data_IF_472336839196
#
_entry.id   IF_472336839196
#
_cell.length_a   1.000
_cell.length_b   1.000
_cell.length_c   1.000
_cell.angle_alpha   90.00
_cell.angle_beta   90.00
_cell.angle_gamma   90.00
#
_symmetry.space_group_name_H-M   'P 1'
#
loop_
_entity.id
_entity.type
_entity.pdbx_description
1 polymer ?
#
# COMPACT_ATOMS: atom_id res chain seq x y z
N UNK A 1 -7.28 11.01 -8.29
CA UNK A 1 -8.39 10.52 -8.21
C UNK A 1 -8.78 10.78 -6.41
N UNK A 2 -9.91 11.11 -6.55
CA UNK A 2 -10.61 11.70 -5.18
C UNK A 2 -11.77 10.73 -4.63
N UNK A 3 -11.68 10.37 -3.74
CA UNK A 3 -12.80 9.98 -2.61
C UNK A 3 -13.33 10.84 -2.02
N UNK A 4 -14.39 11.10 -2.61
CA UNK A 4 -15.15 12.57 -1.78
C UNK A 4 -16.39 11.56 -1.12
N UNK A 5 -16.37 10.26 -0.59
CA UNK A 5 -16.73 9.82 0.56
C UNK A 5 -16.13 8.31 0.69
N UNK A 6 -16.02 7.62 1.55
CA UNK A 6 -15.82 6.35 1.89
C UNK A 6 -16.31 6.26 3.31
N UNK A 7 -17.11 5.95 3.32
CA UNK A 7 -18.28 5.76 5.07
C UNK A 7 -18.42 4.09 4.98
N UNK A 8 -17.99 3.05 5.90
CA UNK A 8 -18.50 2.04 6.20
C UNK A 8 -19.16 1.75 7.54
N UNK A 9 -20.06 1.21 7.28
CA UNK A 9 -20.75 1.04 8.93
C UNK A 9 -21.09 -0.60 9.24
N UNK A 10 -20.88 -1.29 10.30
CA UNK A 10 -21.51 -2.27 10.98
C UNK A 10 -22.30 -2.14 11.73
N UNK A 11 -23.56 -2.91 11.24
CA UNK A 11 -24.86 -2.62 11.82
C UNK A 11 -25.22 -1.28 12.28
N UNK A 12 -24.98 -0.37 13.54
CA UNK A 12 -25.28 0.90 13.28
C UNK A 12 -24.27 1.92 13.59
N UNK A 13 -23.20 1.12 13.94
CA UNK A 13 -21.68 1.82 14.15
C UNK A 13 -21.13 2.04 12.88
N UNK A 14 -20.77 3.72 12.91
CA UNK A 14 -19.95 4.07 11.72
C UNK A 14 -18.34 4.08 12.13
N UNK A 15 -17.89 2.88 11.48
CA UNK A 15 -16.31 2.52 11.46
C UNK A 15 -15.50 3.17 11.12
N UNK A 16 -15.65 4.04 9.83
CA UNK A 16 -14.36 4.76 8.83
C UNK A 16 -15.58 5.80 8.04
N UNK A 17 -15.47 6.74 8.33
CA UNK A 17 -16.52 7.86 7.27
C UNK A 17 -14.90 9.26 7.18
N UNK A 18 -14.11 8.76 6.49
CA UNK A 18 -13.54 9.45 5.42
C UNK A 18 -13.26 10.25 3.79
N UNK A 19 -12.68 11.06 3.64
CA UNK A 19 -12.42 11.79 2.48
C UNK A 19 -11.12 12.45 2.09
N UNK A 20 -10.64 11.84 0.75
CA UNK A 20 -9.13 12.38 0.73
C UNK A 20 -8.93 12.11 -0.75
N UNK A 21 -7.91 12.66 -1.03
CA UNK A 21 -7.62 12.58 -2.74
C UNK A 21 -6.04 11.70 -3.20
N UNK A 22 -5.58 10.86 -3.99
CA UNK A 22 -4.85 10.77 -4.21
C UNK A 22 -4.08 11.01 -5.68
N UNK A 23 -3.30 11.99 -5.51
CA UNK A 23 -2.95 12.98 -6.75
C UNK A 23 -1.90 12.01 -7.29
N UNK A 24 -0.98 11.60 -6.71
CA UNK A 24 0.34 10.70 -7.10
C UNK A 24 0.64 9.69 -5.97
N UNK A 25 0.91 9.89 -5.00
CA UNK A 25 1.10 9.03 -4.11
C UNK A 25 0.59 9.89 -2.45
N UNK A 26 -0.26 9.14 -1.95
CA UNK A 26 -0.50 9.21 -0.74
C UNK A 26 -0.28 7.86 0.68
N UNK A 27 0.20 8.73 1.53
CA UNK A 27 0.57 8.12 2.89
C UNK A 27 -1.19 7.98 3.67
N UNK A 28 -1.29 6.80 3.81
CA UNK A 28 -2.75 6.91 5.25
C UNK A 28 -1.66 5.93 6.34
N UNK A 29 -1.77 7.14 7.37
CA UNK A 29 -1.45 7.01 8.65
C UNK A 29 -1.81 6.84 9.69
N UNK A 30 -1.56 5.88 10.71
CA UNK A 30 -2.61 6.28 12.21
C UNK A 30 -2.07 4.97 12.71
N UNK A 31 -2.65 5.16 14.35
CA UNK A 31 -2.54 4.07 15.06
C UNK A 31 -3.23 2.84 14.43
N UNK A 32 -3.40 1.67 15.22
CA UNK A 32 -3.84 0.23 15.14
C UNK A 32 -4.96 0.46 15.32
N UNK A 33 -6.42 0.00 14.22
CA UNK A 33 -7.61 -0.26 14.75
C UNK A 33 -8.27 1.46 14.23
N UNK A 34 -7.43 2.14 13.67
CA UNK A 34 -7.62 3.80 13.19
C UNK A 34 -8.96 3.69 11.66
N UNK A 35 -8.92 2.28 10.80
CA UNK A 35 -9.49 1.81 9.81
C UNK A 35 -8.57 1.88 8.87
N UNK A 36 -7.50 2.29 8.58
CA UNK A 36 -6.64 2.27 7.51
C UNK A 36 -6.96 0.35 6.76
N UNK A 37 -6.72 -0.45 6.93
CA UNK A 37 -6.60 -1.68 6.57
C UNK A 37 -8.51 -1.91 5.83
N UNK A 38 -9.64 -1.30 6.91
CA UNK A 38 -10.73 -1.48 6.13
C UNK A 38 -10.84 -0.41 5.24
N UNK A 39 -10.27 0.49 5.29
CA UNK A 39 -10.17 1.39 4.01
C UNK A 39 -9.74 0.76 2.94
N UNK A 40 -8.24 0.29 2.70
CA UNK A 40 -7.77 -0.89 1.95
C UNK A 40 -8.89 -1.83 1.35
N UNK A 41 -9.74 -2.71 2.39
CA UNK A 41 -10.45 -3.52 1.74
C UNK A 41 -11.70 -3.02 1.15
N UNK A 42 -12.25 -1.91 1.21
CA UNK A 42 -13.23 -0.89 0.90
C UNK A 42 -12.90 -1.18 -0.51
N UNK A 43 -11.66 -0.43 -0.78
CA UNK A 43 -10.97 -0.07 -1.86
C UNK A 43 -11.30 -1.23 -3.08
N UNK A 44 -10.68 -2.49 -2.85
CA UNK A 44 -10.76 -3.84 -2.90
C UNK A 44 -11.84 -4.46 -3.35
N UNK A 45 -13.03 -4.10 -3.08
CA UNK A 45 -14.75 -4.23 -2.18
C UNK A 45 -14.30 -5.79 -2.25
N UNK A 46 -13.09 -5.96 -1.04
CA UNK A 46 -13.07 -7.11 0.25
C UNK A 46 -13.74 -6.86 1.56
N UNK A 47 -14.85 -6.16 1.56
CA UNK A 47 -15.29 -5.67 2.93
C UNK A 47 -16.06 -7.32 3.06
N UNK A 48 -16.30 -7.37 4.63
CA UNK A 48 -17.05 -8.67 4.83
C UNK A 48 -18.81 -8.04 4.79
N UNK A 49 -19.60 -8.93 4.81
CA UNK A 49 -21.13 -9.16 4.18
C UNK A 49 -21.59 -8.52 5.26
N UNK A 50 -21.73 -8.38 5.88
CA UNK A 50 -21.88 -7.55 7.53
C UNK A 50 -21.43 -6.03 7.38
N UNK A 51 -20.88 -5.58 6.29
CA UNK A 51 -20.28 -4.38 7.01
C UNK A 51 -21.00 -3.80 5.18
N UNK A 52 -21.76 -2.44 5.46
CA UNK A 52 -22.46 -1.53 4.17
C UNK A 52 -20.86 -0.58 4.23
N UNK A 53 -21.27 -0.13 2.67
CA UNK A 53 -20.44 0.44 2.01
C UNK A 53 -20.70 1.78 1.43
N UNK A 54 -20.36 2.26 1.29
CA UNK A 54 -20.93 4.11 0.60
C UNK A 54 -19.56 4.70 0.08
N UNK A 55 -19.83 4.57 -1.06
CA UNK A 55 -18.32 5.08 -1.52
C UNK A 55 -18.37 5.65 -2.47
N UNK A 56 -17.97 7.13 -3.33
CA UNK A 56 -18.21 8.10 -4.27
C UNK A 56 -17.11 8.37 -4.08
N UNK A 57 -16.55 8.05 -5.67
CA UNK A 57 -15.09 8.74 -6.25
C UNK A 57 -15.36 9.27 -7.12
N UNK A 58 -14.12 9.98 -7.55
CA UNK A 58 -14.60 10.76 -8.88
C UNK A 58 -12.86 11.05 -9.51
N UNK A 59 -12.23 10.43 -10.83
CA UNK A 59 -11.10 10.58 -11.56
C UNK A 59 -11.28 9.82 -12.97
N UNK A 60 -10.53 9.26 -13.23
CA UNK A 60 -10.20 8.78 -14.61
C UNK A 60 -11.01 7.44 -15.11
N UNK A 61 -10.71 6.76 -13.84
CA UNK A 61 -10.98 5.04 -14.03
C UNK A 61 -12.02 4.73 -12.68
N UNK A 62 -12.56 3.21 -12.77
CA UNK A 62 -13.11 3.12 -12.16
C UNK A 62 -12.27 1.78 -10.94
N UNK A 63 -12.68 1.95 -9.73
CA UNK A 63 -12.16 0.60 -9.24
C UNK A 63 -12.48 -0.62 -9.14
N UNK A 64 -11.21 -1.76 -10.02
CA UNK A 64 -11.77 -3.09 -10.39
C UNK A 64 -10.62 -3.21 -9.70
N UNK A 65 -10.53 -4.73 -8.59
CA UNK A 65 -9.66 -5.09 -8.19
C UNK A 65 -8.77 -6.26 -9.19
N UNK A 66 -7.56 -6.40 -9.36
CA UNK A 66 -6.58 -7.47 -10.33
C UNK A 66 -6.88 -6.71 -11.55
N UNK A 67 -7.60 -5.22 -11.48
CA UNK A 67 -7.77 -4.33 -13.02
C UNK A 67 -6.87 -3.18 -13.01
N UNK A 68 -7.43 -2.28 -12.88
CA UNK A 68 -7.50 -0.86 -12.52
C UNK A 68 -6.79 -0.61 -10.88
N UNK A 69 -7.16 -1.75 -9.87
CA UNK A 69 -6.32 -1.58 -8.72
C UNK A 69 -5.48 -3.27 -8.52
N UNK A 70 -4.17 -2.59 -8.72
CA UNK A 70 -2.97 -3.66 -7.75
C UNK A 70 -3.13 -3.19 -6.37
N UNK A 71 -2.63 -4.61 -5.62
CA UNK A 71 -2.39 -4.73 -4.34
C UNK A 71 -1.15 -5.32 -4.04
N UNK A 72 -0.89 -4.85 -3.09
CA UNK A 72 0.31 -5.50 -2.49
C UNK A 72 -0.09 -5.56 -0.46
N UNK A 73 0.17 -6.96 -0.56
CA UNK A 73 -0.37 -7.13 1.28
C UNK A 73 0.87 -7.17 1.98
N UNK A 74 0.75 -7.27 3.47
CA UNK A 74 1.34 -7.03 4.68
C UNK A 74 2.22 -8.13 4.31
N UNK A 75 1.74 -9.15 4.26
CA UNK A 75 2.79 -10.34 4.03
C UNK A 75 3.08 -11.06 3.09
N UNK A 76 3.81 -11.02 2.17
CA UNK A 76 3.89 -11.58 0.83
C UNK A 76 3.84 -13.06 0.70
N UNK A 77 3.84 -13.98 1.57
CA UNK A 77 3.63 -15.52 2.01
C UNK A 77 2.55 -15.32 1.95
N UNK A 78 1.07 -14.68 2.24
CA UNK A 78 -0.16 -14.83 1.84
C UNK A 78 -0.61 -14.46 0.92
N UNK A 79 -0.36 -14.02 0.02
CA UNK A 79 -0.28 -13.80 -1.73
C UNK A 79 0.05 -14.70 -2.66
N UNK A 80 0.56 -15.29 -2.47
CA UNK A 80 1.41 -16.29 -2.80
C UNK A 80 0.76 -18.14 -2.52
N UNK A 81 0.49 -19.16 -3.63
CA UNK A 81 0.57 -20.47 -3.22
C UNK A 81 1.75 -20.65 -2.79
N UNK A 82 2.00 -21.56 -1.78
CA UNK A 82 3.33 -22.34 -1.72
C UNK A 82 3.78 -23.33 -2.67
N UNK A 83 2.76 -24.35 -2.46
CA UNK A 83 2.41 -25.55 -3.38
C UNK A 83 2.52 -25.02 -5.02
N UNK A 84 2.80 -23.94 -5.65
CA UNK A 84 2.62 -23.46 -7.37
C UNK A 84 3.85 -22.73 -7.54
N UNK A 85 4.32 -22.99 -8.34
CA UNK A 85 5.45 -22.60 -9.56
C UNK A 85 5.39 -21.14 -9.48
N UNK A 86 6.27 -19.98 -9.35
CA UNK A 86 6.10 -18.69 -9.67
C UNK A 86 5.59 -18.22 -10.88
N UNK A 87 6.04 -18.77 -12.19
CA UNK A 87 5.05 -18.48 -13.34
C UNK A 87 3.54 -18.99 -13.30
N UNK A 88 3.37 -19.55 -12.95
CA UNK A 88 1.87 -19.94 -12.84
C UNK A 88 1.38 -19.41 -12.22
N UNK A 89 1.69 -18.27 -11.20
CA UNK A 89 0.92 -17.69 -10.25
C UNK A 89 0.25 -16.45 -10.97
N UNK A 90 1.29 -15.88 -12.56
CA UNK A 90 0.95 -14.80 -13.11
C UNK A 90 -0.06 -15.09 -14.59
N UNK A 91 -1.40 -14.05 -14.56
CA UNK A 91 -2.17 -13.93 -15.31
C UNK A 91 -2.43 -13.33 -16.68
N UNK A 92 -0.68 -13.57 -16.76
CA UNK A 92 -0.52 -12.48 -18.00
C UNK A 92 0.63 -12.93 -18.75
N UNK A 93 0.75 -13.13 -20.34
CA UNK A 93 2.06 -14.15 -21.28
C UNK A 93 3.09 -13.81 -20.17
N UNK A 94 3.48 -14.67 -21.11
CA UNK A 94 5.27 -15.11 -20.39
C UNK A 94 6.57 -13.78 -20.61
N UNK A 95 6.32 -13.02 -21.70
CA UNK A 95 6.95 -12.34 -22.11
C UNK A 95 7.00 -10.65 -21.28
N UNK A 96 5.76 -10.79 -20.75
CA UNK A 96 5.58 -9.77 -19.75
C UNK A 96 6.23 -9.70 -18.41
N UNK A 97 5.74 -11.41 -18.12
CA UNK A 97 6.29 -11.91 -16.69
C UNK A 97 7.79 -11.44 -16.62
N UNK A 98 8.54 -12.04 -17.91
CA UNK A 98 10.41 -11.70 -17.67
C UNK A 98 10.47 -10.26 -17.64
N UNK A 99 9.77 -8.95 -18.18
CA UNK A 99 9.75 -7.82 -18.40
C UNK A 99 9.54 -7.56 -16.92
N UNK A 100 8.16 -7.96 -16.16
CA UNK A 100 8.21 -7.78 -14.83
C UNK A 100 9.27 -7.95 -13.47
N UNK A 101 10.21 -9.19 -13.86
CA UNK A 101 11.39 -10.01 -13.27
C UNK A 101 12.55 -8.80 -13.23
N UNK A 102 12.88 -8.59 -14.75
CA UNK A 102 13.92 -7.55 -15.17
C UNK A 102 13.25 -6.44 -14.47
N UNK A 103 12.19 -5.68 -14.41
CA UNK A 103 11.77 -4.11 -13.46
C UNK A 103 12.27 -4.27 -11.91
N UNK A 104 11.74 -5.38 -11.12
CA UNK A 104 11.65 -5.49 -9.73
C UNK A 104 13.27 -6.06 -9.57
N UNK A 105 14.31 -6.42 -10.43
CA UNK A 105 15.56 -6.51 -10.23
C UNK A 105 15.73 -8.26 -9.83
N UNK A 106 14.50 -9.04 -9.90
CA UNK A 106 14.83 -10.30 -10.47
C UNK A 106 15.24 -11.51 -11.36
N UNK A 107 16.02 -12.39 -11.36
CA UNK A 107 16.06 -13.10 -12.09
C UNK A 107 15.38 -14.20 -12.82
N UNK A 108 14.82 -14.74 -13.74
CA UNK A 108 13.97 -15.40 -14.47
C UNK A 108 14.27 -16.91 -13.77
N UNK A 109 15.20 -17.47 -13.41
CA UNK A 109 15.61 -18.56 -12.78
C UNK A 109 14.21 -18.87 -11.76
N UNK A 110 14.42 -17.81 -11.15
CA UNK A 110 13.73 -17.73 -9.89
C UNK A 110 11.57 -18.03 -9.94
N UNK A 111 11.49 -17.71 -11.78
CA UNK A 111 10.34 -18.27 -11.91
C UNK A 111 9.59 -20.12 -12.12
N UNK A 112 10.73 -20.67 -12.05
CA UNK A 112 10.69 -22.01 -11.87
C UNK A 112 10.57 -22.39 -10.48
N UNK A 113 11.07 -21.74 -9.64
CA UNK A 113 11.28 -21.85 -8.25
C UNK A 113 9.39 -22.22 -7.59
N UNK A 114 9.36 -22.70 -6.36
CA UNK A 114 8.82 -22.54 -5.44
C UNK A 114 8.58 -21.24 -4.55
N UNK A 115 7.30 -20.57 -3.93
CA UNK A 115 7.19 -19.01 -3.21
C UNK A 115 8.23 -19.64 -1.53
N UNK A 116 8.59 -20.69 -0.90
CA UNK A 116 9.37 -21.29 0.03
C UNK A 116 10.45 -21.14 -0.05
N UNK A 117 11.22 -21.33 -1.41
CA UNK A 117 12.39 -21.45 -1.60
C UNK A 117 13.06 -19.84 -1.99
N UNK A 118 12.14 -18.68 -2.11
CA UNK A 118 12.64 -17.19 -2.40
C UNK A 118 12.70 -16.77 -0.82
N UNK A 119 13.65 -15.86 -0.81
CA UNK A 119 13.62 -15.01 0.68
C UNK A 119 13.10 -14.17 0.62
N UNK A 120 12.60 -13.66 2.01
CA UNK A 120 11.20 -12.36 1.74
C UNK A 120 11.57 -11.41 1.09
N UNK A 121 12.67 -10.73 0.56
CA UNK A 121 12.98 -9.61 -0.31
C UNK A 121 12.86 -10.15 -1.63
N UNK A 122 13.03 -11.09 -1.78
CA UNK A 122 12.58 -11.70 -3.38
C UNK A 122 11.41 -12.05 -3.56
N UNK A 123 10.77 -12.30 -2.53
CA UNK A 123 8.95 -12.94 -2.43
C UNK A 123 8.56 -11.42 -2.47
N UNK A 124 8.74 -10.19 -1.67
CA UNK A 124 8.30 -9.40 -1.82
C UNK A 124 7.81 -8.56 -3.80
N UNK A 125 9.65 -8.82 -3.89
CA UNK A 125 9.49 -8.22 -5.38
C UNK A 125 9.15 -8.72 -6.38
N UNK A 126 8.21 -10.49 -6.10
CA UNK A 126 7.45 -11.00 -6.99
C UNK A 126 6.47 -10.41 -6.64
N UNK A 127 5.67 -10.25 -5.45
CA UNK A 127 4.39 -9.87 -5.08
C UNK A 127 3.78 -8.38 -5.79
N UNK A 128 5.03 -7.44 -5.90
CA UNK A 128 4.98 -6.15 -6.57
C UNK A 128 4.64 -6.79 -7.96
N UNK A 129 5.72 -7.42 -8.90
CA UNK A 129 5.40 -7.66 -10.34
C UNK A 129 4.18 -8.06 -10.46
N UNK A 130 3.58 -8.83 -9.85
CA UNK A 130 2.36 -9.58 -10.06
C UNK A 130 1.41 -8.54 -9.89
N UNK A 131 1.13 -7.38 -8.56
CA UNK A 131 0.49 -6.27 -8.72
C UNK A 131 0.65 -5.51 -9.61
N UNK A 132 1.65 -5.18 -10.19
CA UNK A 132 1.78 -4.80 -11.80
C UNK A 132 1.71 -5.17 -12.92
N UNK A 133 1.53 -6.52 -12.94
CA UNK A 133 1.38 -7.49 -14.10
C UNK A 133 0.23 -6.89 -15.39
N UNK A 134 -0.92 -6.29 -14.87
CA UNK A 134 -1.81 -5.72 -15.41
C UNK A 134 -1.95 -4.20 -15.77
N UNK A 135 -0.79 -3.68 -15.17
CA UNK A 135 -0.82 -2.30 -15.15
C UNK A 135 -1.76 -1.51 -14.84
N UNK A 136 -1.85 -1.52 -13.57
CA UNK A 136 -3.32 -0.52 -12.94
C UNK A 136 -2.56 0.60 -12.74
N UNK A 137 -3.97 1.66 -12.74
CA UNK A 137 -3.70 2.98 -12.25
C UNK A 137 -3.88 3.51 -10.85
N UNK A 138 -3.98 2.67 -10.04
CA UNK A 138 -3.80 2.70 -8.66
C UNK A 138 -3.54 1.49 -7.96
N UNK A 139 -2.24 1.66 -7.06
CA UNK A 139 -1.55 0.74 -6.59
C UNK A 139 -2.10 0.95 -4.71
N UNK A 140 -2.46 -0.37 -4.21
CA UNK A 140 -3.07 -0.22 -2.83
C UNK A 140 -1.58 -0.96 -2.24
N UNK A 141 -0.86 -0.52 -1.06
CA UNK A 141 0.15 -1.15 -0.42
C UNK A 141 -0.24 -1.16 0.83
N UNK A 142 -0.70 -2.42 1.65
CA UNK A 142 -0.80 -2.44 3.07
C UNK A 142 0.52 -2.97 3.86
N UNK A 143 1.27 -1.81 4.78
CA UNK A 143 2.35 -2.30 5.34
C UNK A 143 3.75 -3.00 4.71
N UNK A 144 3.76 -2.81 3.16
CA UNK A 144 4.97 -3.52 2.46
C UNK A 144 5.81 -4.00 2.67
N UNK A 145 5.91 -2.97 3.72
CA UNK A 145 7.91 -3.30 4.69
C UNK A 145 7.97 -3.65 5.88
N UNK A 146 7.01 -4.10 6.96
CA UNK A 146 6.98 -3.84 8.16
C UNK A 146 7.80 -5.19 8.45
N UNK A 147 7.67 -6.71 7.48
CA UNK A 147 8.23 -7.68 8.17
C UNK A 147 9.83 -7.90 7.20
N UNK A 148 9.84 -6.62 6.67
CA UNK A 148 11.93 -7.02 6.16
C UNK A 148 12.62 -6.02 6.75
N UNK A 149 14.00 -6.67 7.01
CA UNK A 149 14.65 -6.27 7.60
C UNK A 149 15.18 -4.59 7.07
N UNK A 150 16.32 -3.61 7.49
CA UNK A 150 16.31 -2.10 6.96
C UNK A 150 16.52 -2.39 5.57
N UNK A 151 17.80 -3.00 5.54
CA UNK A 151 18.17 -2.85 3.93
C UNK A 151 17.20 -3.20 3.25
N UNK A 152 16.56 -4.38 3.35
CA UNK A 152 15.81 -4.56 1.80
C UNK A 152 14.81 -3.57 1.94
N UNK A 153 14.06 -2.76 3.20
CA UNK A 153 13.04 -1.47 3.48
C UNK A 153 13.72 -0.78 2.00
N UNK A 154 14.91 -0.10 2.57
CA UNK A 154 15.18 0.97 1.74
C UNK A 154 14.85 0.46 0.17
N UNK A 155 15.64 -0.57 -0.52
CA UNK A 155 15.54 -0.96 -1.58
C UNK A 155 14.03 -1.37 -2.23
N UNK A 156 12.71 -1.93 -1.22
CA UNK A 156 11.60 -1.35 -1.93
C UNK A 156 11.33 -0.64 -1.89
N UNK A 157 11.57 0.49 -1.05
CA UNK A 157 11.11 1.70 -1.36
C UNK A 157 11.22 2.48 -2.66
N UNK A 158 13.16 2.56 -2.58
CA UNK A 158 13.94 2.82 -4.21
C UNK A 158 12.75 2.58 -5.18
N UNK A 159 12.63 1.18 -5.38
CA UNK A 159 12.40 0.30 -6.03
C UNK A 159 11.06 0.86 -6.89
N UNK A 160 9.60 0.81 -5.54
CA UNK A 160 8.29 1.39 -5.79
C UNK A 160 8.41 3.05 -6.31
N UNK A 161 9.36 3.18 -6.08
CA UNK A 161 9.63 5.20 -6.17
C UNK A 161 9.87 4.96 -7.99
N UNK A 162 10.75 4.40 -8.14
CA UNK A 162 11.37 4.18 -9.46
C UNK A 162 10.08 3.59 -10.88
N UNK A 163 9.38 2.46 -10.16
CA UNK A 163 7.83 1.79 -10.95
C UNK A 163 7.04 2.92 -11.00
N UNK A 164 6.91 3.71 -9.74
CA UNK A 164 5.89 4.56 -10.23
C UNK A 164 6.34 5.67 -11.09
N UNK A 165 7.38 6.18 -10.81
CA UNK A 165 8.12 7.61 -11.93
C UNK A 165 8.42 6.64 -13.41
N UNK A 166 8.40 5.85 -13.95
CA UNK A 166 8.33 4.86 -15.10
C UNK A 166 6.88 4.44 -15.30
N UNK A 167 6.17 3.83 -14.61
CA UNK A 167 4.46 3.24 -14.95
C UNK A 167 3.15 4.62 -14.90
N UNK A 168 3.75 5.64 -14.12
CA UNK A 168 2.80 6.54 -13.77
C UNK A 168 1.31 5.78 -13.01
N UNK A 169 1.65 5.22 -12.36
CA UNK A 169 0.37 5.01 -11.59
C UNK A 169 0.56 5.49 -10.03
N UNK A 170 -1.19 5.83 -9.62
CA UNK A 170 -1.33 6.22 -8.27
C UNK A 170 -1.09 5.39 -7.59
N UNK A 171 -0.58 5.89 -6.10
CA UNK A 171 0.02 4.99 -5.06
C UNK A 171 -0.76 5.44 -3.43
N UNK A 172 -1.57 4.05 -2.88
CA UNK A 172 -1.97 4.33 -1.44
C UNK A 172 -1.61 3.88 -0.60
N UNK A 173 -0.34 4.07 0.39
CA UNK A 173 0.52 3.42 1.33
C UNK A 173 -0.18 3.60 2.50
N UNK A 174 -0.41 2.24 3.09
CA UNK A 174 -1.21 2.40 4.33
C UNK A 174 0.14 1.46 5.12
N UNK A 175 0.62 2.53 6.63
CA UNK A 175 1.12 2.07 7.44
C UNK A 175 1.20 3.06 8.42
N UNK A 176 1.98 2.35 9.89
CA UNK A 176 2.22 2.90 10.42
C UNK A 176 3.57 3.36 10.57
N UNK A 177 4.21 3.46 9.94
CA UNK A 177 6.01 4.03 10.01
C UNK A 177 6.16 5.12 9.07
N UNK A 178 6.01 6.40 9.72
CA UNK A 178 6.11 7.65 9.02
C UNK A 178 7.26 7.85 8.17
N UNK A 179 8.21 6.96 9.03
CA UNK A 179 9.57 7.41 8.10
C UNK A 179 9.83 6.60 7.16
N UNK A 180 9.01 5.51 6.17
CA UNK A 180 8.21 4.66 5.00
C UNK A 180 7.62 5.39 4.25
N UNK A 181 6.66 6.26 4.93
CA UNK A 181 6.36 7.15 4.13
C UNK A 181 6.51 8.22 3.65
N UNK A 182 7.28 9.24 4.47
CA UNK A 182 8.10 10.20 3.98
C UNK A 182 8.77 10.47 2.76
N UNK A 183 9.54 8.78 2.99
CA UNK A 183 10.39 8.52 1.86
C UNK A 183 9.95 8.22 0.42
N UNK A 184 8.16 7.62 0.57
CA UNK A 184 7.84 7.11 -0.79
C UNK A 184 6.52 8.15 -1.06
N UNK A 185 5.95 8.70 -0.38
CA UNK A 185 4.67 9.66 -0.66
C UNK A 185 4.96 10.72 -0.51
N UNK A 186 4.47 11.47 -1.68
CA UNK A 186 4.42 13.06 -1.71
C UNK A 186 3.16 13.81 -0.57
N UNK A 187 2.08 13.03 -0.55
CA UNK A 187 1.01 13.72 0.84
C UNK A 187 0.60 12.35 1.65
N UNK A 188 0.55 13.36 2.67
CA UNK A 188 -0.18 12.64 4.03
C UNK A 188 -2.03 12.80 4.34
N UNK A 189 -2.16 11.82 4.45
CA UNK A 189 -3.91 11.62 5.46
C UNK A 189 -3.31 10.93 6.36
N UNK A 190 -3.34 11.57 7.63
CA UNK A 190 -3.73 11.10 9.51
C UNK A 190 -5.13 10.82 9.84
N UNK A 191 -5.15 9.43 9.68
CA UNK A 191 -6.47 9.26 10.19
C UNK A 191 -6.67 8.19 12.01
N UNK A 192 -7.42 8.58 12.59
CA UNK A 192 -8.11 8.27 13.94
C UNK A 192 -9.64 8.54 14.04
N UNK A 193 -9.76 6.66 14.71
CA UNK A 193 -11.32 6.08 15.16
C UNK A 193 -12.26 6.26 13.85
N UNK A 194 -11.72 6.00 12.63
CA UNK A 194 -12.22 6.23 11.36
C UNK A 194 -12.55 7.59 10.63
N UNK A 195 -11.61 8.71 11.26
CA UNK A 195 -12.18 10.17 10.76
C UNK A 195 -10.54 10.41 10.01
N UNK A 196 -10.44 11.36 9.02
CA UNK A 196 -9.29 11.88 9.14
C UNK A 196 -9.18 13.38 10.31
N UNK A 197 -7.71 13.25 10.33
CA UNK A 197 -7.63 14.24 11.65
C UNK A 197 -6.93 15.59 10.91
N UNK A 198 -5.84 15.29 10.20
CA UNK A 198 -4.90 15.92 9.50
C UNK A 198 -4.37 15.37 7.88
N UNK A 199 -4.66 16.13 7.06
CA UNK A 199 -3.87 16.24 5.86
C UNK A 199 -3.26 16.68 4.84
N UNK A 200 -2.23 16.58 4.10
CA UNK A 200 -1.49 17.77 3.17
C UNK A 200 -0.08 16.98 2.52
N UNK A 201 0.64 17.72 2.14
CA UNK A 201 1.83 17.91 1.81
C UNK A 201 2.93 17.15 3.01
N UNK A 202 3.20 16.16 2.67
CA UNK A 202 4.00 15.18 3.28
C UNK A 202 5.18 16.64 4.25
N UNK A 203 6.01 17.06 3.72
CA UNK A 203 6.99 17.86 4.80
C UNK A 203 6.30 19.21 4.96
N UNK A 204 5.01 18.95 4.90
CA UNK A 204 4.61 20.61 5.41
C UNK A 204 3.92 19.60 6.70
N UNK A 205 2.88 18.66 6.36
CA UNK A 205 2.45 18.19 7.80
C UNK A 205 3.35 17.54 8.53
N UNK A 206 4.40 17.06 8.40
CA UNK A 206 5.82 16.21 9.45
C UNK A 206 6.17 17.40 9.89
N UNK A 207 6.41 18.76 9.90
CA UNK A 207 7.50 19.58 10.23
C UNK A 207 6.71 20.76 10.96
N UNK A 208 5.28 20.98 10.43
CA UNK A 208 4.59 21.69 11.12
C UNK A 208 3.17 21.22 11.38
N UNK A 209 3.00 20.48 11.85
CA UNK A 209 1.85 19.30 12.16
C UNK A 209 0.77 20.33 13.11
N UNK A 210 -0.30 20.86 12.83
CA UNK A 210 -1.56 21.47 13.20
C UNK A 210 -2.37 20.96 14.16
N UNK A 211 -2.80 19.23 14.12
CA UNK A 211 -3.17 18.87 15.02
C UNK A 211 -2.36 17.62 15.99
N UNK A 212 -2.70 18.26 17.60
CA UNK A 212 -2.33 17.38 18.25
C UNK A 212 -2.06 15.84 18.84
N UNK A 213 -3.03 15.40 17.81
CA UNK A 213 -2.88 14.04 17.44
C UNK A 213 -1.26 13.71 16.81
N UNK A 214 -1.79 14.14 15.62
CA UNK A 214 -0.61 14.07 14.28
C UNK A 214 0.82 14.60 15.19
N UNK A 215 0.89 15.36 16.03
CA UNK A 215 2.38 15.73 16.28
C UNK A 215 2.67 14.88 17.11
N UNK A 216 1.84 13.95 18.15
CA UNK A 216 2.24 12.58 18.98
C UNK A 216 2.34 11.84 18.28
N UNK A 217 1.97 11.22 17.26
CA UNK A 217 2.17 10.49 15.83
C UNK A 217 3.24 10.58 15.60
N UNK A 218 4.04 11.33 15.59
CA UNK A 218 5.04 11.79 14.27
C UNK A 218 6.67 11.19 15.74
N UNK A 219 5.95 12.44 17.10
CA UNK A 219 6.56 12.43 18.09
C UNK A 219 7.36 10.54 18.31
N UNK A 220 6.20 10.10 18.34
CA UNK A 220 6.52 8.44 18.91
C UNK A 220 7.02 7.83 17.35
N UNK A 221 6.92 8.26 16.30
CA UNK A 221 7.78 7.35 15.51
C UNK A 221 9.36 8.18 15.40
N UNK A 222 9.52 8.84 15.55
CA UNK A 222 10.87 9.53 15.66
C UNK A 222 11.77 9.12 17.17
N UNK A 223 10.78 9.09 18.09
CA UNK A 223 11.64 8.39 19.48
C UNK A 223 11.82 7.07 19.34
N UNK A 224 11.68 6.31 18.93
CA UNK A 224 11.87 4.69 19.01
C UNK A 224 13.07 4.25 17.87
N UNK A 225 13.32 5.14 17.37
CA UNK A 225 14.43 5.57 16.17
C UNK A 225 16.07 4.98 17.05
N UNK A 226 16.22 6.04 18.24
CA UNK A 226 17.08 6.03 19.07
C UNK A 226 17.35 5.18 19.84
N UNK A 227 16.66 3.76 20.04
CA UNK A 227 16.43 2.63 20.54
C UNK A 227 16.72 1.36 19.77
N UNK A 228 17.57 1.67 18.62
CA UNK A 228 17.54 0.42 17.70
C UNK A 228 18.86 1.00 16.80
N UNK A 229 19.94 1.07 17.91
CA UNK A 229 21.19 1.09 17.03
C UNK A 229 21.97 0.23 18.34
#
# INVERSE_FOLDING_TARGET
>A
MKINKLKIILESDVLVDITFDISSSLALVGQSGSGKSLTLKALLGMLPEQMSLELQTSGDFELVGGKSVGFIPQNPFTALSPLTKIHKQFFVDEERVKELFLSVGLSEDLLHRFPPELSGGQLQRVVIAMALSKKPQLLLLDEPTTALDPKTRVMIIDLLKELQGKEGFKMLFVTHDISSAQSLCEYICVIKEGKVIESGLMDEVIHSPQEKYTKTLIEANFTNREFRV
#
